data_IF_934300152252
#
_entry.id   IF_934300152252
#
_cell.length_a   1.000
_cell.length_b   1.000
_cell.length_c   1.000
_cell.angle_alpha   90.00
_cell.angle_beta   90.00
_cell.angle_gamma   90.00
#
_symmetry.space_group_name_H-M   'P 1'
#
loop_
_entity.id
_entity.type
_entity.pdbx_description
1 polymer ?
#
# COMPACT_ATOMS: atom_id res chain seq x y z
N UNK A 1 7.60 -17.77 -8.65
CA UNK A 1 7.51 -16.86 -7.30
C UNK A 1 5.68 -16.46 -7.96
N UNK A 2 5.81 -16.30 -9.36
CA UNK A 2 4.31 -16.94 -10.36
C UNK A 2 3.10 -17.22 -10.04
N UNK A 3 4.01 -18.44 -10.34
CA UNK A 3 3.15 -19.63 -9.96
C UNK A 3 2.08 -19.56 -8.66
N UNK A 4 3.13 -19.48 -7.68
CA UNK A 4 2.27 -18.95 -6.28
C UNK A 4 0.84 -17.50 -5.94
N UNK A 5 1.56 -16.51 -6.95
CA UNK A 5 0.73 -15.53 -7.14
C UNK A 5 -0.64 -16.19 -8.06
N UNK A 6 -0.16 -17.03 -8.60
CA UNK A 6 -1.86 -17.52 -9.68
C UNK A 6 -2.46 -18.41 -8.89
N UNK A 7 -1.73 -19.31 -7.66
CA UNK A 7 -2.33 -19.78 -6.62
C UNK A 7 -3.47 -19.08 -5.75
N UNK A 8 -2.36 -18.15 -5.31
CA UNK A 8 -3.36 -17.23 -4.13
C UNK A 8 -4.59 -16.47 -5.07
N UNK A 9 -4.58 -15.64 -6.56
CA UNK A 9 -5.70 -15.41 -7.05
C UNK A 9 -6.57 -16.15 -7.39
N UNK A 10 -6.32 -17.53 -7.55
CA UNK A 10 -7.82 -18.37 -7.92
C UNK A 10 -8.06 -19.31 -6.65
N UNK A 11 -7.41 -18.68 -4.92
CA UNK A 11 -8.03 -19.30 -4.37
C UNK A 11 -8.37 -18.11 -3.22
N UNK A 12 -8.13 -17.00 -3.66
CA UNK A 12 -8.67 -15.64 -2.96
C UNK A 12 -9.20 -14.66 -3.98
N UNK A 13 -10.33 -13.75 -3.29
CA UNK A 13 -10.82 -12.92 -3.66
C UNK A 13 -10.21 -11.44 -4.37
N UNK A 14 -8.47 -11.59 -3.92
CA UNK A 14 -7.34 -10.47 -4.34
C UNK A 14 -7.51 -10.22 -5.65
N UNK A 15 -7.77 -8.97 -5.73
CA UNK A 15 -7.34 -8.05 -7.05
C UNK A 15 -6.05 -8.70 -7.65
N UNK A 16 -5.78 -9.13 -8.98
CA UNK A 16 -4.63 -9.16 -10.00
C UNK A 16 -3.57 -7.86 -9.57
N UNK A 17 -2.68 -8.00 -8.72
CA UNK A 17 -1.21 -6.90 -9.56
C UNK A 17 -1.32 -6.29 -10.67
N UNK A 18 -0.93 -5.33 -10.55
CA UNK A 18 -0.40 -4.44 -11.79
C UNK A 18 0.88 -5.25 -12.47
N UNK A 19 1.47 -5.26 -13.49
CA UNK A 19 2.53 -6.13 -13.63
C UNK A 19 4.04 -5.59 -13.19
N UNK A 20 4.19 -4.20 -12.93
CA UNK A 20 5.28 -3.54 -12.45
C UNK A 20 5.33 -3.65 -11.00
N UNK A 21 4.02 -4.02 -10.11
CA UNK A 21 3.72 -4.43 -8.72
C UNK A 21 4.49 -5.84 -8.42
N UNK A 22 4.04 -7.01 -9.56
CA UNK A 22 4.54 -8.31 -9.15
C UNK A 22 6.70 -7.76 -9.76
N UNK A 23 6.85 -7.32 -10.52
CA UNK A 23 7.98 -6.94 -10.90
C UNK A 23 8.56 -6.85 -9.65
N UNK A 24 8.65 -5.66 -9.15
CA UNK A 24 8.74 -5.03 -7.88
C UNK A 24 9.17 -5.76 -6.69
N UNK A 25 8.03 -6.61 -6.54
CA UNK A 25 7.78 -7.93 -5.34
C UNK A 25 8.63 -8.84 -6.02
N UNK A 26 9.03 -9.10 -6.85
CA UNK A 26 9.50 -10.66 -7.10
C UNK A 26 11.28 -10.31 -7.01
N UNK A 27 11.43 -9.13 -7.51
CA UNK A 27 13.34 -8.57 -7.28
C UNK A 27 13.35 -8.52 -6.01
N UNK A 28 12.34 -7.38 -4.53
CA UNK A 28 12.12 -7.46 -3.46
C UNK A 28 12.61 -9.13 -2.72
N UNK A 29 11.79 -10.06 -3.22
CA UNK A 29 11.49 -10.99 -2.69
C UNK A 29 13.43 -11.43 -2.56
N UNK A 30 13.40 -11.74 -3.90
CA UNK A 30 15.41 -12.18 -4.37
C UNK A 30 16.22 -11.74 -3.34
N UNK A 31 16.19 -10.30 -3.72
CA UNK A 31 17.05 -9.14 -2.90
C UNK A 31 17.40 -9.59 -1.45
N UNK A 32 15.94 -9.85 -0.75
CA UNK A 32 15.81 -10.06 0.31
C UNK A 32 16.42 -11.74 0.62
N UNK A 33 16.49 -12.57 0.06
CA UNK A 33 16.96 -13.89 0.31
C UNK A 33 18.83 -13.97 -0.34
N UNK A 34 19.29 -12.89 -1.48
CA UNK A 34 20.54 -12.95 -1.55
C UNK A 34 21.18 -12.55 -0.58
N UNK A 35 20.94 -10.79 0.08
CA UNK A 35 21.19 -10.27 1.16
C UNK A 35 20.04 -10.09 2.57
N UNK A 36 19.85 -10.51 3.31
CA UNK A 36 18.52 -10.17 3.97
C UNK A 36 18.71 -9.08 4.99
N UNK A 37 20.08 -8.60 5.34
CA UNK A 37 20.17 -7.09 5.80
C UNK A 37 20.60 -5.90 5.39
N UNK A 38 21.10 -6.24 3.99
CA UNK A 38 20.98 -4.79 3.23
C UNK A 38 20.16 -4.83 1.97
N UNK A 39 19.41 -5.79 2.01
CA UNK A 39 18.34 -5.76 0.76
C UNK A 39 18.00 -4.57 0.40
N UNK A 40 17.49 -3.84 1.64
CA UNK A 40 16.26 -2.27 1.56
C UNK A 40 17.81 -1.11 1.06
N UNK A 41 19.22 -1.29 1.42
CA UNK A 41 19.48 -0.44 1.14
C UNK A 41 20.28 -0.22 -0.29
N UNK A 42 19.59 -1.01 -1.32
CA UNK A 42 20.06 -1.00 -3.20
C UNK A 42 18.89 0.16 -3.20
N UNK A 43 19.99 0.92 -3.97
CA UNK A 43 18.75 1.49 -5.15
C UNK A 43 17.92 1.85 -6.22
N UNK A 44 16.94 2.23 -5.99
CA UNK A 44 15.87 2.05 -6.72
C UNK A 44 16.02 1.99 -8.45
N UNK A 45 17.51 2.20 -9.06
CA UNK A 45 18.16 2.49 -9.97
C UNK A 45 18.48 0.88 -10.52
N UNK A 46 18.09 -0.14 -9.99
CA UNK A 46 18.35 -1.82 -10.23
C UNK A 46 17.08 -1.87 -10.44
N UNK A 47 15.53 -1.29 -10.60
CA UNK A 47 14.96 -1.61 -10.95
C UNK A 47 14.68 -0.83 -12.65
N UNK A 48 13.66 -1.99 -12.98
CA UNK A 48 13.14 -2.24 -14.49
C UNK A 48 12.45 -0.21 -14.56
N UNK A 49 12.68 -0.16 -16.12
CA UNK A 49 11.86 1.21 -16.19
C UNK A 49 10.48 1.27 -16.25
N UNK A 50 9.84 0.29 -16.46
CA UNK A 50 8.29 0.08 -16.07
C UNK A 50 8.05 -0.60 -14.32
N UNK A 51 8.83 -0.59 -13.56
CA UNK A 51 8.77 -0.06 -12.29
C UNK A 51 9.22 1.16 -11.79
N UNK A 52 10.00 1.93 -12.32
CA UNK A 52 10.65 3.33 -11.80
C UNK A 52 9.09 4.14 -12.58
N UNK A 53 8.59 3.73 -13.41
CA UNK A 53 7.80 4.30 -13.58
C UNK A 53 6.30 4.25 -13.25
N UNK A 54 6.00 3.13 -12.81
CA UNK A 54 4.71 2.78 -11.56
C UNK A 54 5.30 3.42 -10.60
N UNK A 55 6.49 3.27 -10.02
CA UNK A 55 6.75 4.10 -8.89
C UNK A 55 6.85 5.60 -8.82
N UNK A 56 6.85 6.14 -9.63
CA UNK A 56 6.63 7.72 -10.02
C UNK A 56 5.18 7.71 -9.93
N UNK A 57 4.56 7.65 -11.02
CA UNK A 57 3.41 7.11 -10.89
C UNK A 57 2.87 7.08 -9.75
N UNK A 58 2.75 6.41 -9.26
CA UNK A 58 2.39 5.92 -7.68
C UNK A 58 2.66 7.35 -6.54
N UNK A 59 3.89 7.21 -6.73
CA UNK A 59 4.44 8.76 -5.38
C UNK A 59 3.00 9.74 -6.19
N UNK A 60 3.38 10.17 -7.22
CA UNK A 60 2.43 11.42 -7.68
C UNK A 60 1.18 11.36 -6.78
N UNK A 61 0.23 10.31 -6.92
CA UNK A 61 -1.43 9.73 -6.63
C UNK A 61 -1.18 9.50 -4.61
N UNK A 62 -0.18 8.94 -4.44
CA UNK A 62 0.15 8.81 -2.71
C UNK A 62 0.03 10.61 -2.07
N UNK A 63 0.97 11.50 -2.69
CA UNK A 63 1.54 12.50 -2.32
C UNK A 63 -0.22 13.19 -2.32
N UNK A 64 -1.24 13.53 -3.27
CA UNK A 64 -2.25 13.90 -3.42
C UNK A 64 -3.36 13.47 -2.64
N UNK A 65 -3.01 12.43 -2.87
CA UNK A 65 -3.97 11.62 -1.45
C UNK A 65 -3.62 12.20 0.28
N UNK A 66 -2.11 12.34 0.33
CA UNK A 66 -1.91 12.46 1.60
C UNK A 66 -2.11 14.12 1.75
N UNK A 67 -2.02 15.42 1.06
CA UNK A 67 -2.56 15.99 0.95
C UNK A 67 -3.77 16.51 1.31
N UNK A 68 -4.72 15.96 0.45
CA UNK A 68 -5.98 16.33 0.76
C UNK A 68 -6.01 15.89 2.19
N UNK A 69 -6.08 14.68 2.78
CA UNK A 69 -5.58 14.02 4.09
C UNK A 69 -5.73 14.85 5.07
N UNK A 70 -4.33 16.23 5.11
CA UNK A 70 -3.96 16.85 6.38
C UNK A 70 -4.97 17.96 5.26
N UNK A 71 -5.67 18.27 4.92
CA UNK A 71 -6.57 19.37 4.21
C UNK A 71 -8.03 19.00 5.01
N UNK A 72 -8.49 17.78 4.72
CA UNK A 72 -9.67 17.44 5.62
C UNK A 72 -9.55 17.41 6.96
N UNK A 73 -8.40 16.74 7.30
CA UNK A 73 -8.17 16.49 8.63
C UNK A 73 -8.58 18.34 9.48
N UNK A 74 -7.98 19.42 9.17
CA UNK A 74 -7.96 21.02 9.33
C UNK A 74 -8.95 21.37 8.66
N UNK A 75 -9.51 20.89 8.43
CA UNK A 75 -10.91 21.38 8.00
C UNK A 75 -12.20 20.48 9.17
N UNK A 76 -11.66 19.29 9.45
CA UNK A 76 -12.59 18.93 10.51
C UNK A 76 -12.22 19.44 12.03
N UNK A 77 -11.33 19.71 12.03
CA UNK A 77 -11.04 20.31 13.69
C UNK A 77 -11.78 21.59 13.53
N UNK A 78 -12.39 22.15 12.67
CA UNK A 78 -13.69 23.58 12.38
C UNK A 78 -14.69 23.10 12.93
N UNK A 79 -15.05 21.31 12.21
CA UNK A 79 -16.46 20.59 12.45
C UNK A 79 -16.66 20.32 13.81
N UNK A 80 -15.81 20.06 14.62
CA UNK A 80 -15.64 19.62 15.54
C UNK A 80 -16.09 20.33 17.12
N UNK A 81 -15.70 21.81 17.10
CA UNK A 81 -16.31 22.86 17.60
C UNK A 81 -17.81 22.70 18.19
N UNK A 82 -18.10 22.60 16.94
CA UNK A 82 -19.71 22.70 16.83
C UNK A 82 -20.88 21.12 17.05
N UNK A 83 -20.27 19.80 17.20
CA UNK A 83 -20.97 18.78 16.62
C UNK A 83 -20.26 17.54 17.85
N UNK A 84 -20.88 17.85 19.13
CA UNK A 84 -20.42 17.16 20.79
C UNK A 84 -21.95 16.00 19.94
N UNK A 85 -21.87 15.08 19.25
CA UNK A 85 -22.56 14.12 19.31
C UNK A 85 -22.08 12.58 19.58
N UNK A 86 -22.88 11.78 20.18
CA UNK A 86 -22.47 10.23 20.96
C UNK A 86 -21.67 9.58 19.80
N UNK A 87 -20.61 9.32 20.13
CA UNK A 87 -19.93 8.36 19.61
C UNK A 87 -21.02 6.72 19.57
N UNK A 88 -20.90 6.35 18.31
CA UNK A 88 -21.74 4.98 18.25
C UNK A 88 -20.94 3.61 19.26
N UNK A 89 -21.44 2.74 20.35
CA UNK A 89 -20.28 1.90 20.50
C UNK A 89 -20.25 1.18 19.77
N UNK A 90 -19.08 0.42 20.21
CA UNK A 90 -18.04 -1.04 19.42
C UNK A 90 -19.36 -2.13 19.28
N UNK A 91 -19.61 -2.47 18.16
CA UNK A 91 -19.85 -3.78 18.35
C UNK A 91 -19.15 -5.04 18.49
N UNK A 92 -19.98 -5.23 19.56
CA UNK A 92 -19.33 -6.71 20.33
C UNK A 92 -19.31 -7.60 19.02
N UNK A 93 -17.56 -8.17 19.04
CA UNK A 93 -17.78 -9.49 18.27
C UNK A 93 -17.90 -10.57 19.37
N UNK A 94 -18.75 -11.52 18.98
CA UNK A 94 -19.69 -12.92 19.60
C UNK A 94 -18.70 -13.75 19.16
N UNK A 95 -17.69 -14.38 19.78
CA UNK A 95 -16.80 -15.45 19.93
C UNK A 95 -17.80 -16.62 19.76
N UNK A 96 -18.01 -17.52 18.63
CA UNK A 96 -18.28 -19.08 18.71
C UNK A 96 -17.24 -19.93 18.76
#
# INVERSE_FOLDING_TARGET
>A
MREYLEFVYRRSDLPRMEEWKVELFETSVMNAKDDREAFRDRDDDDYSESVREGLRRWRRVAAAQYEAALAAAASGDRARADAEAPLPAPCQVSQL
#
